data_IF_431881062095
#
_entry.id   IF_431881062095
#
_cell.length_a   1.000
_cell.length_b   1.000
_cell.length_c   1.000
_cell.angle_alpha   90.00
_cell.angle_beta   90.00
_cell.angle_gamma   90.00
#
_symmetry.space_group_name_H-M   'P 1'
#
loop_
_entity.id
_entity.type
_entity.pdbx_description
1 polymer ?
#
# COMPACT_ATOMS: atom_id res chain seq x y z
N UNK A 1 -9.81 -17.06 -18.12
CA UNK A 1 -10.21 -15.22 -17.78
C UNK A 1 -10.62 -14.90 -16.39
N UNK A 2 -9.33 -13.69 -16.27
CA UNK A 2 -9.04 -13.44 -14.92
C UNK A 2 -11.00 -13.04 -14.49
N UNK A 3 -11.43 -13.32 -13.23
CA UNK A 3 -12.88 -13.08 -12.95
C UNK A 3 -12.79 -11.76 -12.53
N UNK A 4 -13.59 -11.11 -12.67
CA UNK A 4 -13.65 -9.19 -13.37
C UNK A 4 -14.45 -9.02 -11.73
N UNK A 5 -13.49 -8.27 -11.06
CA UNK A 5 -13.81 -7.65 -9.15
C UNK A 5 -14.98 -6.98 -9.86
N UNK A 6 -15.71 -6.80 -8.66
CA UNK A 6 -17.16 -6.15 -8.74
C UNK A 6 -17.44 -5.64 -7.50
N UNK A 7 -18.03 -4.89 -6.84
CA UNK A 7 -18.70 -4.68 -5.56
C UNK A 7 -20.14 -5.15 -4.98
N UNK A 8 -19.66 -5.72 -3.92
CA UNK A 8 -20.91 -6.06 -3.18
C UNK A 8 -22.30 -5.26 -3.83
N UNK A 9 -23.46 -6.34 -3.95
CA UNK A 9 -24.92 -5.53 -4.19
C UNK A 9 -25.02 -4.66 -2.93
N UNK A 10 -25.14 -3.73 -3.44
CA UNK A 10 -25.66 -2.51 -2.03
C UNK A 10 -24.80 -2.40 -1.65
N UNK A 11 -23.17 -2.41 -1.78
CA UNK A 11 -22.22 -1.95 -1.10
C UNK A 11 -21.30 -1.10 -1.99
N UNK A 12 -21.19 0.15 -1.13
CA UNK A 12 -20.48 1.30 -2.06
C UNK A 12 -19.41 2.14 -1.09
N UNK A 13 -18.33 2.30 -1.87
CA UNK A 13 -17.10 2.75 -0.47
C UNK A 13 -17.26 4.28 -0.37
N UNK A 14 -16.96 5.03 0.38
CA UNK A 14 -17.00 6.11 0.96
C UNK A 14 -15.71 7.02 0.99
N UNK A 15 -15.22 8.40 0.28
CA UNK A 15 -14.28 8.97 0.84
C UNK A 15 -13.82 8.96 2.14
N UNK A 16 -13.02 9.17 3.05
CA UNK A 16 -12.82 9.44 4.32
C UNK A 16 -11.84 11.01 4.41
N UNK A 17 -10.72 10.64 3.26
CA UNK A 17 -10.03 11.52 3.10
C UNK A 17 -9.10 11.67 1.86
N UNK A 18 -8.72 12.87 0.86
CA UNK A 18 -7.98 13.00 -0.17
C UNK A 18 -6.53 13.48 0.27
N UNK A 19 -5.23 13.39 0.27
CA UNK A 19 -4.17 14.22 0.42
C UNK A 19 -3.60 13.74 -1.34
N UNK A 20 -2.75 15.08 -1.58
CA UNK A 20 -1.28 15.00 -2.58
C UNK A 20 -0.68 15.78 -1.61
N UNK A 21 0.31 15.21 -2.20
CA UNK A 21 2.42 15.25 -1.61
C UNK A 21 3.01 15.17 -2.36
N UNK A 22 3.90 16.05 -2.42
CA UNK A 22 5.70 15.51 -3.16
C UNK A 22 6.65 15.35 -1.81
N UNK A 23 7.09 14.03 -1.98
CA UNK A 23 8.36 13.98 -1.16
C UNK A 23 9.34 14.04 -1.50
N UNK A 24 10.51 14.41 -1.28
CA UNK A 24 11.98 14.92 -1.69
C UNK A 24 12.72 13.54 -1.84
N UNK A 25 13.54 13.62 -2.74
CA UNK A 25 14.31 12.37 -2.78
C UNK A 25 15.08 11.62 -1.38
N UNK A 26 15.57 10.67 -1.28
CA UNK A 26 15.67 10.03 0.18
C UNK A 26 14.92 10.14 1.33
N UNK A 27 13.59 11.11 1.04
CA UNK A 27 12.67 11.19 2.27
C UNK A 27 12.29 9.84 2.74
N UNK A 28 11.87 9.37 3.60
CA UNK A 28 10.50 8.40 3.92
C UNK A 28 9.37 9.19 4.01
N UNK A 29 8.30 8.74 3.09
CA UNK A 29 6.91 9.72 2.94
C UNK A 29 6.50 9.05 3.92
N UNK A 30 6.11 7.83 4.58
CA UNK A 30 5.46 7.50 5.34
C UNK A 30 6.11 6.45 5.64
N UNK A 31 6.67 6.65 7.47
CA UNK A 31 6.85 5.35 8.15
C UNK A 31 5.46 4.28 8.10
N UNK A 32 6.43 3.37 8.70
CA UNK A 32 5.80 1.52 8.91
C UNK A 32 4.52 1.92 9.44
N UNK A 33 3.35 1.59 8.74
CA UNK A 33 1.79 1.77 9.57
C UNK A 33 1.19 0.85 8.73
N UNK A 34 -0.25 1.15 9.49
CA UNK A 34 -1.74 0.54 9.31
C UNK A 34 -2.76 0.92 9.71
N UNK A 35 -3.84 0.69 8.78
CA UNK A 35 -5.51 1.11 9.48
C UNK A 35 -6.28 0.10 9.53
N UNK A 36 -6.69 0.51 10.79
CA UNK A 36 -7.55 -1.08 10.92
C UNK A 36 -9.05 -0.75 11.14
N UNK A 37 -9.63 0.32 10.50
CA UNK A 37 -10.91 0.65 10.03
C UNK A 37 -10.99 1.15 8.57
N UNK A 38 -10.27 1.03 7.67
CA UNK A 38 -10.72 1.48 6.56
C UNK A 38 -9.08 1.29 5.50
N UNK A 39 -9.53 1.24 4.08
CA UNK A 39 -8.29 0.80 3.32
C UNK A 39 -7.93 1.86 3.06
N UNK A 40 -6.60 2.15 2.18
CA UNK A 40 -6.18 3.31 1.25
C UNK A 40 -6.18 2.60 0.05
N UNK A 41 -5.77 3.80 -0.99
CA UNK A 41 -5.46 3.54 -2.44
C UNK A 41 -4.40 4.75 -2.58
N UNK A 42 -3.10 4.16 -3.09
CA UNK A 42 -2.45 5.59 -3.63
C UNK A 42 -1.97 6.07 -5.18
N UNK A 43 -2.26 6.36 -5.79
CA UNK A 43 -1.89 6.42 -6.99
C UNK A 43 -0.61 7.67 -7.52
N UNK A 44 0.59 7.08 -8.11
CA UNK A 44 1.91 7.93 -8.12
C UNK A 44 1.73 8.82 -8.96
N UNK A 45 1.43 9.88 -9.16
CA UNK A 45 1.23 10.90 -10.17
C UNK A 45 2.38 11.09 -10.56
N UNK A 46 3.65 11.30 -10.09
CA UNK A 46 4.81 11.81 -10.58
C UNK A 46 6.18 10.66 -9.64
N UNK A 47 7.25 10.88 -10.66
CA UNK A 47 8.68 10.27 -9.86
C UNK A 47 8.57 9.08 -9.69
N UNK A 48 9.62 8.41 -8.21
CA UNK A 48 9.71 6.86 -8.16
C UNK A 48 10.11 6.92 -6.64
N UNK A 49 10.16 5.09 -6.37
CA UNK A 49 10.46 5.29 -5.00
C UNK A 49 10.37 3.99 -4.92
N UNK A 50 9.98 3.14 -3.68
CA UNK A 50 10.06 1.80 -3.01
C UNK A 50 8.30 2.00 -2.16
N UNK A 51 7.77 1.12 -2.72
CA UNK A 51 6.89 0.51 -1.70
C UNK A 51 7.19 -1.20 -1.11
N UNK A 52 6.56 -1.25 0.56
CA UNK A 52 6.95 -2.26 0.87
C UNK A 52 5.12 -2.68 1.69
N UNK A 53 5.00 -3.53 1.15
CA UNK A 53 3.67 -4.59 1.51
C UNK A 53 3.44 -5.49 2.12
N UNK A 54 3.10 -6.11 2.72
CA UNK A 54 3.12 -7.87 3.15
C UNK A 54 4.36 -8.35 3.26
N UNK A 55 5.26 -7.71 3.57
CA UNK A 55 6.78 -8.14 3.28
C UNK A 55 8.11 -7.49 1.98
N UNK A 56 6.76 -7.66 0.71
CA UNK A 56 7.40 -7.37 -0.47
C UNK A 56 8.02 -5.93 -0.38
N UNK A 57 8.63 -5.84 -1.42
CA UNK A 57 9.13 -4.84 -1.51
C UNK A 57 8.90 -4.48 -3.24
N UNK A 58 8.07 -3.56 -4.05
CA UNK A 58 7.74 -2.83 -5.13
C UNK A 58 8.51 -1.90 -5.53
N UNK A 59 9.54 -1.82 -6.50
CA UNK A 59 9.88 -0.52 -6.98
C UNK A 59 8.63 0.48 -7.66
N UNK A 60 8.30 1.68 -7.56
CA UNK A 60 7.23 2.31 -8.33
C UNK A 60 7.31 3.59 -8.62
N UNK A 61 6.90 3.65 -9.71
CA UNK A 61 7.41 4.78 -10.79
C UNK A 61 5.78 5.59 -10.82
N UNK A 62 5.73 7.05 -11.34
CA UNK A 62 4.63 7.35 -11.97
C UNK A 62 3.68 6.05 -12.76
N UNK A 63 2.62 6.51 -12.85
CA UNK A 63 1.47 5.76 -13.23
C UNK A 63 1.44 4.47 -12.58
N UNK A 64 1.49 3.72 -11.15
CA UNK A 64 1.68 3.38 -10.51
C UNK A 64 0.69 3.14 -9.14
N UNK A 65 -0.26 2.02 -9.07
CA UNK A 65 -1.51 2.42 -8.33
C UNK A 65 -1.39 1.36 -7.11
N UNK A 66 -1.30 2.11 -5.98
CA UNK A 66 -0.73 1.01 -4.37
C UNK A 66 -2.31 0.58 -3.75
N UNK A 67 -2.24 -0.43 -3.60
CA UNK A 67 -3.26 -0.95 -2.78
C UNK A 67 -2.97 -1.20 -1.53
N UNK A 68 -3.72 -0.69 -0.56
CA UNK A 68 -3.51 -1.10 1.07
C UNK A 68 -5.23 -1.30 1.61
N UNK A 69 -4.44 -2.77 1.82
CA UNK A 69 -5.75 -3.54 2.74
C UNK A 69 -5.68 -2.92 3.85
N UNK A 70 -7.07 -3.13 4.50
CA UNK A 70 -7.43 -3.21 5.92
C UNK A 70 -6.65 -4.00 6.62
N UNK A 71 -5.70 -3.38 7.74
CA UNK A 71 -4.90 -4.15 8.89
C UNK A 71 -3.53 -4.46 8.22
N UNK A 72 -3.22 -4.04 7.29
CA UNK A 72 -2.23 -5.01 5.90
C UNK A 72 -1.05 -3.65 6.38
N UNK A 73 0.09 -4.02 6.66
CA UNK A 73 1.67 -2.88 7.27
C UNK A 73 1.78 -2.62 5.87
N UNK A 74 2.74 -1.27 5.80
CA UNK A 74 2.73 -1.02 4.75
C UNK A 74 3.99 0.75 4.98
N UNK A 75 4.69 0.75 3.91
CA UNK A 75 5.71 1.45 3.70
C UNK A 75 5.57 2.33 2.25
N UNK A 76 6.00 3.27 2.32
CA UNK A 76 6.25 4.29 0.70
C UNK A 76 7.72 5.29 1.26
N UNK A 77 8.45 5.45 0.05
CA UNK A 77 9.56 5.79 0.64
C UNK A 77 9.88 6.33 -0.91
N UNK A 78 10.71 7.67 -1.20
CA UNK A 78 11.13 7.95 -2.30
C UNK A 78 12.45 7.39 -2.36
N UNK A 79 13.04 7.58 -3.65
CA UNK A 79 14.46 6.97 -4.28
C UNK A 79 15.16 8.04 -3.73
N UNK A 80 16.38 7.47 -3.92
CA UNK A 80 17.56 8.30 -3.42
C UNK A 80 17.74 9.27 -4.83
N UNK A 81 17.46 9.25 -5.28
CA UNK A 81 17.82 10.09 -6.58
C UNK A 81 16.45 11.20 -7.28
N UNK A 82 15.31 10.75 -6.95
CA UNK A 82 14.00 11.24 -7.33
C UNK A 82 13.19 11.37 -6.09
N UNK A 83 12.57 12.39 -6.29
CA UNK A 83 11.25 12.97 -5.48
C UNK A 83 10.16 11.67 -6.24
N UNK A 84 8.73 12.05 -5.29
CA UNK A 84 7.84 11.20 -5.41
C UNK A 84 6.42 11.82 -4.98
N UNK A 85 5.39 12.33 -6.14
CA UNK A 85 4.41 12.52 -6.16
C UNK A 85 2.90 11.36 -5.75
N UNK A 86 2.19 11.76 -4.80
CA UNK A 86 1.26 10.71 -4.78
C UNK A 86 0.24 11.77 -4.17
N UNK A 87 -1.24 10.74 -4.94
CA UNK A 87 -2.50 11.26 -4.53
C UNK A 87 -3.01 9.85 -3.53
N UNK A 88 -3.46 10.25 -2.52
CA UNK A 88 -4.02 9.22 -1.52
C UNK A 88 -5.47 9.16 -1.64
N UNK A 89 -6.12 8.31 -1.08
CA UNK A 89 -7.31 8.26 -0.66
C UNK A 89 -7.64 7.12 0.64
N UNK A 90 -8.12 7.67 1.52
CA UNK A 90 -8.79 6.45 2.20
C UNK A 90 -9.83 6.44 1.96
N UNK A 91 -10.39 5.16 2.17
CA UNK A 91 -11.35 4.64 1.78
C UNK A 91 -12.38 3.33 3.05
N UNK A 92 -13.42 4.17 2.93
CA UNK A 92 -14.33 3.08 4.03
C UNK A 92 -15.54 2.43 3.30
N UNK A 93 -16.07 1.36 3.83
CA UNK A 93 -17.03 0.73 3.64
C UNK A 93 -16.75 -0.35 2.45
N UNK A 94 -15.48 -0.47 1.70
CA UNK A 94 -15.11 -1.39 0.91
C UNK A 94 -15.58 -2.67 0.76
N UNK A 95 -16.09 -3.21 0.16
CA UNK A 95 -16.65 -4.60 0.20
C UNK A 95 -16.64 -5.56 -1.63
N UNK A 96 -15.81 -5.84 -1.78
CA UNK A 96 -15.45 -6.98 -3.58
C UNK A 96 -16.11 -8.18 -3.24
N UNK A 97 -16.45 -8.92 -4.21
CA UNK A 97 -17.03 -9.40 -4.39
C UNK A 97 -15.48 -10.97 -4.00
N UNK A 98 -15.80 -11.70 -4.00
CA UNK A 98 -14.37 -12.93 -3.30
C UNK A 98 -13.48 -11.99 -2.53
N UNK A 99 -13.53 -11.27 -1.88
CA UNK A 99 -12.24 -10.55 -0.95
C UNK A 99 -12.85 -10.28 0.37
N UNK A 100 -12.23 -10.39 1.62
CA UNK A 100 -12.59 -10.06 2.98
C UNK A 100 -12.93 -7.98 3.33
N UNK A 101 -13.78 -7.95 3.47
CA UNK A 101 -14.29 -6.84 3.90
C UNK A 101 -13.01 -5.89 3.84
N UNK A 102 -12.69 -4.38 3.28
CA UNK A 102 -11.58 -3.28 3.02
C UNK A 102 -10.37 -4.13 2.71
N UNK A 103 -10.28 -4.84 1.76
CA UNK A 103 -9.80 -5.46 0.84
C UNK A 103 -9.99 -5.44 -0.73
N UNK A 104 -8.81 -4.83 -1.19
CA UNK A 104 -8.63 -4.41 -2.78
C UNK A 104 -7.82 -5.75 -3.09
N UNK A 105 -7.35 -6.71 -2.87
CA UNK A 105 -6.07 -7.77 -3.15
C UNK A 105 -6.31 -8.68 -2.44
N UNK A 106 -6.01 -9.95 -2.84
CA UNK A 106 -5.12 -10.56 -2.07
C UNK A 106 -3.63 -11.25 -2.30
N UNK A 107 -3.34 -10.89 -1.02
CA UNK A 107 -2.06 -10.97 -1.24
C UNK A 107 -1.08 -11.50 -2.15
N UNK A 108 -1.13 -12.79 -2.40
CA UNK A 108 -0.56 -13.80 -3.85
C UNK A 108 -1.26 -13.04 -4.87
N UNK A 109 -1.51 -11.97 -4.86
CA UNK A 109 -1.94 -11.23 -6.05
C UNK A 109 -1.12 -9.85 -6.47
N UNK A 110 -0.19 -9.37 -5.25
CA UNK A 110 0.65 -8.12 -5.28
C UNK A 110 -0.27 -6.75 -4.67
N UNK A 111 0.14 -5.97 -4.56
CA UNK A 111 -0.47 -4.62 -4.50
C UNK A 111 -0.22 -3.23 -5.23
N UNK A 112 0.51 -3.93 -5.86
CA UNK A 112 0.76 -2.82 -6.96
C UNK A 112 0.00 -3.21 -8.45
N UNK A 113 -0.64 -2.01 -9.06
CA UNK A 113 -1.21 -1.83 -10.20
C UNK A 113 -0.51 -1.00 -11.07
N UNK A 114 0.37 -1.68 -12.09
CA UNK A 114 0.71 -0.33 -12.94
C UNK A 114 -0.66 0.33 -13.82
N UNK A 115 -0.66 1.26 -14.12
CA UNK A 115 -2.10 1.52 -15.15
C UNK A 115 -1.77 1.69 -16.48
N UNK A 116 -0.86 0.90 -16.78
CA UNK A 116 -0.61 1.05 -18.32
C UNK A 116 -1.20 1.64 -19.55
N UNK A 117 -1.96 1.05 -20.22
CA UNK A 117 -3.15 2.42 -21.24
C UNK A 117 -4.03 3.39 -20.63
N UNK A 118 -3.92 2.77 -19.08
CA UNK A 118 -4.97 3.68 -18.11
C UNK A 118 -4.75 4.80 -17.58
N UNK A 119 -3.30 5.29 -17.59
CA UNK A 119 -2.72 6.34 -17.59
C UNK A 119 -3.33 7.66 -16.87
N UNK A 120 -3.93 7.48 -18.02
CA UNK A 120 -4.34 8.94 -18.11
C UNK A 120 -6.19 9.35 -17.29
N UNK A 121 -6.47 8.16 -17.51
CA UNK A 121 -8.10 7.88 -17.21
C UNK A 121 -7.70 7.75 -16.01
N UNK A 122 -6.52 7.06 -15.37
CA UNK A 122 -5.95 7.31 -13.18
C UNK A 122 -5.90 8.49 -12.98
N UNK A 123 -5.10 9.40 -14.01
CA UNK A 123 -4.85 10.58 -13.44
C UNK A 123 -5.79 11.67 -13.37
N UNK A 124 -6.71 11.29 -14.47
CA UNK A 124 -7.48 12.53 -14.52
C UNK A 124 -8.77 12.42 -12.95
N UNK A 125 -9.55 10.72 -12.85
CA UNK A 125 -10.01 10.36 -12.18
C UNK A 125 -9.45 11.27 -10.94
N UNK A 126 -8.25 10.92 -10.55
CA UNK A 126 -7.88 10.94 -8.90
C UNK A 126 -7.61 12.20 -8.50
N UNK A 127 -7.14 13.26 -10.05
CA UNK A 127 -7.10 14.63 -9.48
C UNK A 127 -8.67 15.37 -9.44
N UNK A 128 -9.63 14.84 -10.00
CA UNK A 128 -11.02 15.28 -10.23
C UNK A 128 -11.73 15.04 -8.48
N UNK A 129 -11.03 14.00 -8.05
CA UNK A 129 -11.40 13.24 -6.69
C UNK A 129 -10.99 14.25 -5.93
N UNK A 130 -9.40 14.33 -5.99
CA UNK A 130 -9.05 15.52 -5.11
C UNK A 130 -9.51 16.55 -4.73
N UNK A 131 -9.80 16.97 -6.32
CA UNK A 131 -10.19 18.24 -6.27
C UNK A 131 -11.58 18.79 -5.63
N UNK A 132 -12.16 17.66 -5.47
CA UNK A 132 -13.62 18.13 -5.09
C UNK A 132 -13.85 17.78 -3.56
N UNK A 133 -13.23 16.81 -3.61
CA UNK A 133 -12.77 16.39 -1.84
C UNK A 133 -12.32 17.43 -0.75
N UNK A 134 -11.34 18.81 -1.92
CA UNK A 134 -10.92 19.79 -0.94
C UNK A 134 -11.84 20.58 -1.47
N UNK A 135 -12.46 20.78 -2.26
CA UNK A 135 -13.56 22.07 -2.40
C UNK A 135 -15.14 21.65 -0.96
N UNK A 136 -15.08 20.79 -0.74
CA UNK A 136 -16.25 21.00 0.58
C UNK A 136 -17.50 21.29 0.22
N UNK A 137 -18.12 21.09 -0.67
CA UNK A 137 -19.28 21.71 -1.53
C UNK A 137 -20.32 20.50 -1.47
N UNK A 138 -21.97 20.83 -1.43
CA UNK A 138 -22.80 19.80 -1.41
C UNK A 138 -22.78 18.85 -2.14
N UNK A 139 -22.64 19.38 -3.77
CA UNK A 139 -22.43 18.81 -4.65
C UNK A 139 -20.73 18.38 -5.15
N UNK A 140 -19.97 18.36 -4.59
CA UNK A 140 -18.50 18.00 -4.26
C UNK A 140 -19.07 16.69 -3.87
N UNK A 141 -19.80 16.37 -2.65
CA UNK A 141 -19.54 15.24 -1.85
C UNK A 141 -20.75 14.35 -2.88
N UNK A 142 -21.24 14.88 -3.81
CA UNK A 142 -22.17 13.96 -4.61
C UNK A 142 -21.52 13.87 -5.82
N UNK A 143 -20.18 14.37 -6.22
CA UNK A 143 -19.51 14.07 -7.65
C UNK A 143 -18.60 12.81 -6.93
N UNK A 144 -17.84 13.39 -6.06
CA UNK A 144 -16.86 11.81 -5.53
C UNK A 144 -17.18 10.84 -5.01
N UNK A 145 -18.97 10.99 -4.53
CA UNK A 145 -19.71 9.44 -4.59
C UNK A 145 -19.96 8.83 -5.58
N UNK A 146 -19.81 9.56 -6.65
CA UNK A 146 -20.01 8.63 -8.15
C UNK A 146 -18.56 8.59 -8.62
N UNK A 147 -17.51 9.13 -8.28
CA UNK A 147 -16.38 9.28 -9.29
C UNK A 147 -15.53 7.89 -8.04
N UNK A 148 -15.62 8.09 -6.68
CA UNK A 148 -14.86 6.93 -5.92
C UNK A 148 -15.01 5.84 -6.36
N UNK A 149 -16.38 4.65 -6.60
CA UNK A 149 -16.92 3.60 -7.03
C UNK A 149 -15.85 3.29 -8.19
N UNK A 150 -15.56 4.12 -10.01
CA UNK A 150 -15.20 3.95 -10.79
C UNK A 150 -13.70 4.02 -10.45
N UNK A 151 -12.96 4.79 -9.91
CA UNK A 151 -11.37 4.89 -9.59
C UNK A 151 -11.51 3.27 -8.71
N UNK A 152 -11.82 2.84 -7.91
CA UNK A 152 -11.53 1.70 -6.83
C UNK A 152 -12.04 0.51 -7.89
N UNK A 153 -13.39 0.43 -9.20
CA UNK A 153 -13.05 -0.51 -10.07
C UNK A 153 -12.15 -0.80 -11.31
N UNK A 154 -11.34 0.54 -11.33
CA UNK A 154 -10.73 0.75 -12.42
C UNK A 154 -9.48 -0.11 -11.79
N UNK A 155 -9.14 0.68 -10.44
CA UNK A 155 -7.31 0.28 -9.93
C UNK A 155 -7.62 -1.60 -9.69
N UNK A 156 -8.74 -1.83 -9.44
CA UNK A 156 -8.88 -3.52 -8.79
C UNK A 156 -8.75 -4.03 -9.98
N UNK A 157 -10.02 -3.95 -11.45
CA UNK A 157 -9.39 -4.77 -12.79
C UNK A 157 -7.94 -4.78 -12.98
N UNK A 158 -7.17 -3.95 -12.88
CA UNK A 158 -5.82 -3.56 -13.71
C UNK A 158 -4.85 -4.95 -13.26
N UNK A 159 -4.28 -5.33 -14.35
CA UNK A 159 -3.66 -6.57 -14.10
C UNK A 159 -2.32 -6.36 -13.34
N UNK A 160 -1.85 -7.01 -11.95
CA UNK A 160 -1.02 -6.53 -10.77
C UNK A 160 0.53 -7.08 -11.75
N UNK A 161 1.40 -6.13 -10.63
CA UNK A 161 2.60 -6.24 -11.07
C UNK A 161 3.52 -7.36 -11.13
N UNK A 162 3.97 -7.97 -12.47
CA UNK A 162 4.80 -9.27 -12.13
C UNK A 162 6.34 -9.28 -11.56
N UNK A 163 6.73 -7.79 -11.24
CA UNK A 163 8.04 -7.57 -10.89
C UNK A 163 7.90 -7.75 -9.04
N UNK A 164 6.81 -8.27 -8.31
CA UNK A 164 6.96 -8.73 -7.15
C UNK A 164 7.47 -10.35 -6.86
N UNK A 165 7.18 -10.87 -8.09
CA UNK A 165 6.75 -12.33 -7.98
C UNK A 165 8.18 -13.01 -7.75
N UNK A 166 9.24 -12.47 -7.95
CA UNK A 166 10.80 -13.01 -8.23
C UNK A 166 11.65 -12.75 -6.92
N UNK A 167 11.29 -12.26 -5.68
CA UNK A 167 11.95 -11.65 -5.25
C UNK A 167 12.48 -12.76 -3.62
N UNK A 168 13.80 -12.54 -3.79
CA UNK A 168 14.35 -13.60 -2.52
C UNK A 168 13.54 -13.71 -1.46
N UNK A 169 13.26 -14.77 -0.63
CA UNK A 169 12.71 -14.70 0.66
C UNK A 169 13.28 -14.53 1.41
N UNK A 170 14.72 -14.18 1.77
CA UNK A 170 15.62 -13.56 2.61
C UNK A 170 15.22 -11.85 2.72
N UNK A 171 15.08 -11.68 1.81
CA UNK A 171 14.25 -10.20 1.31
C UNK A 171 12.71 -9.82 2.29
N UNK A 172 11.90 -10.76 1.21
CA UNK A 172 11.06 -10.98 1.83
C UNK A 172 10.75 -11.24 3.42
N UNK A 173 11.40 -11.96 3.84
CA UNK A 173 11.17 -12.18 5.54
C UNK A 173 12.09 -11.42 6.94
N UNK A 174 13.37 -10.68 6.29
CA UNK A 174 13.59 -9.22 6.71
C UNK A 174 12.54 -8.14 6.61
N UNK A 175 11.76 -7.95 5.69
CA UNK A 175 10.72 -7.03 5.54
C UNK A 175 10.14 -7.03 6.26
N UNK A 176 9.17 -8.20 6.67
CA UNK A 176 7.98 -8.73 7.58
C UNK A 176 8.80 -8.37 8.73
N UNK A 177 9.82 -8.99 9.45
CA UNK A 177 10.86 -8.91 10.89
C UNK A 177 10.76 -7.08 10.68
N UNK A 178 10.80 -6.19 10.11
CA UNK A 178 11.12 -5.00 9.89
C UNK A 178 9.77 -4.40 10.45
N UNK A 179 9.06 -4.64 9.74
CA UNK A 179 7.08 -4.53 10.06
C UNK A 179 6.62 -4.93 11.26
N UNK A 180 7.27 -5.91 11.64
CA UNK A 180 6.29 -6.35 12.94
C UNK A 180 7.18 -6.20 13.89
N UNK A 181 8.73 -5.50 13.90
CA UNK A 181 9.39 -4.45 14.96
C UNK A 181 8.55 -3.21 14.80
N UNK A 182 7.97 -2.88 13.82
CA UNK A 182 7.75 -1.08 13.26
C UNK A 182 6.46 -1.06 14.53
N UNK A 183 5.87 -2.13 14.64
CA UNK A 183 4.24 -2.09 15.28
C UNK A 183 4.18 -2.32 16.27
N UNK A 184 5.48 -3.42 17.13
CA UNK A 184 5.28 -3.50 18.23
C UNK A 184 6.54 -2.86 19.00
N UNK A 185 6.77 -1.68 18.62
CA UNK A 185 7.77 -0.39 19.65
C UNK A 185 7.66 -0.04 20.34
N UNK A 186 6.75 0.15 21.12
CA UNK A 186 6.36 0.63 22.48
C UNK A 186 6.63 -0.49 23.36
N UNK A 187 6.55 -1.82 22.93
CA UNK A 187 6.30 -2.99 24.09
C UNK A 187 7.96 -3.36 23.79
N UNK A 188 8.19 -4.38 25.24
CA UNK A 188 9.42 -4.85 25.19
C UNK A 188 10.08 -5.97 24.21
N UNK A 189 10.16 -6.05 23.32
CA UNK A 189 10.40 -6.84 22.03
C UNK A 189 11.63 -7.70 22.49
N UNK A 190 11.44 -8.93 22.43
CA UNK A 190 13.04 -9.88 22.33
C UNK A 190 13.33 -10.30 21.10
N UNK A 191 14.04 -11.06 20.60
CA UNK A 191 14.60 -12.14 19.73
C UNK A 191 13.23 -13.17 19.78
N UNK A 192 13.17 -13.62 21.04
CA UNK A 192 12.30 -14.67 20.65
C UNK A 192 10.87 -14.53 20.29
N UNK A 193 10.44 -13.66 20.88
CA UNK A 193 9.01 -12.93 20.19
C UNK A 193 9.00 -13.11 18.91
N UNK A 194 10.13 -12.25 18.10
CA UNK A 194 9.78 -12.00 17.58
C UNK A 194 10.23 -13.63 16.55
N UNK A 195 10.88 -14.55 16.80
CA UNK A 195 11.24 -15.45 16.31
C UNK A 195 10.04 -16.67 16.38
N UNK A 196 8.61 -16.38 17.29
CA UNK A 196 7.39 -17.39 17.56
C UNK A 196 6.48 -16.50 16.48
N UNK A 197 6.69 -15.11 15.93
CA UNK A 197 5.71 -14.93 15.45
C UNK A 197 5.86 -14.52 13.83
N UNK A 198 7.52 -15.27 13.47
CA UNK A 198 7.81 -15.49 12.22
C UNK A 198 8.23 -16.84 12.02
N UNK A 199 8.07 -17.68 12.84
CA UNK A 199 8.11 -19.36 12.89
C UNK A 199 9.72 -19.31 12.67
N UNK A 200 10.39 -19.11 13.71
CA UNK A 200 11.66 -19.12 13.20
C UNK A 200 12.57 -18.89 14.54
N UNK A 201 13.46 -19.96 14.65
CA UNK A 201 14.60 -19.54 15.51
C UNK A 201 14.99 -18.10 15.45
N UNK A 202 15.49 -17.44 17.18
CA UNK A 202 15.98 -16.41 17.12
C UNK A 202 17.10 -16.67 16.47
N UNK A 203 18.33 -17.08 16.11
CA UNK A 203 19.55 -17.43 15.80
C UNK A 203 19.74 -17.26 13.89
N UNK A 204 18.57 -17.30 13.61
CA UNK A 204 18.28 -17.90 12.08
C UNK A 204 17.86 -16.06 11.70
N UNK A 205 16.58 -16.12 12.41
CA UNK A 205 16.16 -14.41 11.92
C UNK A 205 17.22 -13.60 12.21
N UNK A 206 18.45 -13.32 13.24
CA UNK A 206 19.11 -12.50 13.91
C UNK A 206 20.03 -12.36 12.09
N UNK A 207 20.06 -13.25 11.80
CA UNK A 207 21.37 -13.34 10.84
C UNK A 207 20.41 -13.21 9.44
N UNK A 208 19.46 -13.71 9.28
CA UNK A 208 18.89 -12.94 7.81
C UNK A 208 18.71 -11.58 7.92
N UNK A 209 18.14 -10.57 8.90
CA UNK A 209 17.93 -9.61 9.52
C UNK A 209 19.26 -8.85 8.65
N UNK A 210 20.37 -9.59 10.01
CA UNK A 210 21.84 -8.44 9.51
C UNK A 210 22.24 -8.71 8.00
N UNK A 211 22.45 -9.80 7.34
CA UNK A 211 22.54 -9.56 6.15
C UNK A 211 21.51 -8.59 5.09
N UNK A 212 20.48 -8.69 5.25
CA UNK A 212 19.51 -7.81 4.21
C UNK A 212 19.81 -6.57 5.04
N UNK A 213 19.72 -5.80 6.13
CA UNK A 213 19.81 -4.56 6.41
C UNK A 213 21.17 -4.11 7.43
N UNK A 214 21.79 -4.90 7.34
CA UNK A 214 23.22 -4.55 8.12
C UNK A 214 23.21 -4.23 9.43
N UNK A 215 22.23 -4.18 10.31
CA UNK A 215 22.26 -4.43 11.54
C UNK A 215 21.16 -5.64 12.28
N UNK A 216 21.61 -5.69 13.77
CA UNK A 216 21.14 -6.90 14.26
C UNK A 216 19.27 -6.62 14.32
N UNK A 217 18.42 -7.11 14.83
CA UNK A 217 17.08 -6.85 15.13
C UNK A 217 16.70 -6.07 16.23
N UNK A 218 18.06 -6.64 17.69
CA UNK A 218 18.10 -5.83 18.61
C UNK A 218 18.62 -4.28 18.15
N UNK A 219 19.44 -4.03 17.41
CA UNK A 219 19.91 -2.86 17.00
C UNK A 219 19.25 -2.09 16.41
N UNK A 220 18.33 -2.47 15.72
CA UNK A 220 16.81 -1.80 14.73
C UNK A 220 16.08 -1.47 16.01
N UNK A 221 15.69 -1.92 17.13
CA UNK A 221 14.90 -2.03 18.15
C UNK A 221 14.74 -0.83 18.78
#
# INVERSE_FOLDING_TARGET
MAEEIRFVSGQMPSLLYATKQIVAASAITRAIHRHERFTEMLYVYQGAGQYIAGGYSYPIRTGDILLYNQGDLHEVTSSLQHEIGTLCFGISGLQLCGLPEGHFTKAENGFVRPAMDEIDHMQSLSELIYEHAERRTSYSDEIVAQLLPALVLLSANLPPDARAADQPHNLVLANRIRQYIGTHFTEQLTLEDIGEAMSMSPYHLAHIFKEITGMSPIHYM
#
